data_IF_291270821521
#
_entry.id   IF_291270821521
#
_cell.length_a   1.000
_cell.length_b   1.000
_cell.length_c   1.000
_cell.angle_alpha   90.00
_cell.angle_beta   90.00
_cell.angle_gamma   90.00
#
_symmetry.space_group_name_H-M   'P 1'
#
loop_
_entity.id
_entity.type
_entity.pdbx_description
1 polymer ?
#
# COMPACT_ATOMS: atom_id res chain seq x y z
N UNK A 1 -7.45 7.62 -10.95
CA UNK A 1 -7.81 6.55 -10.67
C UNK A 1 -7.08 5.93 -9.65
N UNK A 2 -5.78 6.33 -9.86
CA UNK A 2 -4.89 5.75 -8.35
C UNK A 2 -5.05 6.54 -7.07
N UNK A 3 -5.53 7.26 -7.07
CA UNK A 3 -6.43 8.20 -5.73
C UNK A 3 -7.45 7.72 -5.48
N UNK A 4 -8.41 6.71 -6.05
CA UNK A 4 -9.47 6.22 -5.82
C UNK A 4 -8.81 4.94 -4.30
N UNK A 5 -7.83 4.05 -5.47
CA UNK A 5 -7.19 3.40 -4.65
C UNK A 5 -6.51 3.71 -3.40
N UNK A 6 -5.80 4.61 -3.87
CA UNK A 6 -5.40 5.36 -2.10
C UNK A 6 -6.50 5.67 -1.22
N UNK A 7 -7.69 5.87 -1.72
CA UNK A 7 -8.93 6.74 -0.60
C UNK A 7 -8.92 5.27 -0.13
N UNK A 8 -9.38 3.89 -0.44
CA UNK A 8 -9.40 2.70 0.06
C UNK A 8 -8.21 2.33 0.82
N UNK A 9 -7.05 2.69 0.50
CA UNK A 9 -5.68 2.12 1.64
C UNK A 9 -5.92 3.19 2.68
N UNK A 10 -6.41 4.31 3.22
CA UNK A 10 -6.01 5.24 3.79
C UNK A 10 -7.64 4.96 4.52
N UNK A 11 -8.52 4.25 4.11
CA UNK A 11 -9.50 3.68 5.19
C UNK A 11 -9.38 2.22 5.57
N UNK A 12 -8.36 1.78 5.60
CA UNK A 12 -7.61 0.58 6.13
C UNK A 12 -6.58 1.03 6.94
N UNK A 13 -6.45 2.56 7.42
CA UNK A 13 -5.29 2.70 7.72
C UNK A 13 -4.16 2.55 7.00
N UNK A 14 -4.22 2.41 5.46
CA UNK A 14 -2.33 2.57 4.88
C UNK A 14 -2.14 3.70 4.53
N UNK A 15 -1.27 4.31 4.94
CA UNK A 15 -0.88 5.26 4.70
C UNK A 15 0.42 5.56 3.71
N UNK A 16 0.58 4.92 2.63
CA UNK A 16 1.89 4.98 2.43
C UNK A 16 2.30 5.71 1.36
N UNK A 17 1.17 6.42 1.05
CA UNK A 17 1.27 7.75 -0.17
C UNK A 17 1.58 8.53 0.54
N UNK A 18 1.76 9.02 1.92
CA UNK A 18 2.72 9.94 3.18
C UNK A 18 4.00 10.09 2.42
N UNK A 19 4.71 9.11 1.87
CA UNK A 19 6.69 8.64 1.72
C UNK A 19 6.79 8.59 0.63
N UNK A 20 5.81 8.43 -0.33
CA UNK A 20 6.30 8.06 -1.70
C UNK A 20 6.15 9.63 -2.02
N UNK A 21 7.15 10.03 -3.36
CA UNK A 21 6.99 10.75 -4.15
C UNK A 21 5.41 11.36 -4.93
N UNK A 22 5.47 9.59 -5.56
CA UNK A 22 4.56 9.92 -6.13
C UNK A 22 3.73 8.22 -5.92
N UNK A 23 1.80 8.31 -6.00
CA UNK A 23 1.91 7.27 -6.05
C UNK A 23 1.45 5.99 -6.94
N UNK A 24 2.14 6.40 -8.15
CA UNK A 24 2.33 5.38 -9.34
C UNK A 24 3.81 5.00 -9.39
N UNK A 25 4.54 5.12 -8.69
CA UNK A 25 5.90 4.38 -8.34
C UNK A 25 5.52 3.05 -7.76
N UNK A 26 6.67 2.18 -8.16
CA UNK A 26 6.91 1.03 -8.32
C UNK A 26 6.34 0.09 -7.60
N UNK A 27 6.92 0.98 -5.84
CA UNK A 27 6.67 0.03 -4.81
C UNK A 27 5.27 0.40 -4.04
N UNK A 28 4.74 1.71 -4.76
CA UNK A 28 3.23 1.88 -4.27
C UNK A 28 2.10 0.65 -5.06
N UNK A 29 2.77 0.74 -5.90
CA UNK A 29 2.00 -0.35 -7.48
C UNK A 29 2.14 -2.17 -6.55
N UNK A 30 3.55 -2.38 -6.48
CA UNK A 30 3.37 -3.58 -5.68
C UNK A 30 2.85 -3.94 -4.37
N UNK A 31 3.00 -2.89 -3.60
CA UNK A 31 2.15 -2.65 -2.33
C UNK A 31 0.64 -3.30 -2.47
N UNK A 32 -0.22 -2.17 -2.96
CA UNK A 32 -1.97 -2.54 -4.04
C UNK A 32 -1.39 -3.91 -4.36
N UNK A 33 -0.86 -4.81 -5.27
CA UNK A 33 -0.85 -5.45 -6.09
C UNK A 33 -1.10 -6.44 -4.99
N UNK A 34 -0.22 -6.93 -4.33
CA UNK A 34 -0.25 -7.42 -2.46
C UNK A 34 -1.70 -7.53 -2.04
N UNK A 35 -2.06 -6.28 -1.63
CA UNK A 35 -3.29 -6.21 -0.95
C UNK A 35 -4.36 -6.60 -1.78
N UNK A 36 -4.39 -6.50 -3.20
CA UNK A 36 -5.59 -7.35 -4.10
C UNK A 36 -5.61 -8.62 -3.88
N UNK A 37 -3.80 -9.47 -4.08
CA UNK A 37 -3.51 -10.70 -4.12
C UNK A 37 -4.45 -11.20 -2.31
N UNK A 38 -4.15 -10.23 -1.13
CA UNK A 38 -4.93 -10.41 0.21
C UNK A 38 -3.70 -11.04 0.99
N UNK A 39 -2.55 -10.17 0.48
CA UNK A 39 -1.53 -10.41 1.57
C UNK A 39 -1.64 -8.73 2.15
N UNK A 40 -2.26 -9.39 3.72
CA UNK A 40 -2.07 -7.85 4.78
C UNK A 40 -1.25 -7.77 5.70
N UNK A 41 -0.19 -8.67 5.41
CA UNK A 41 0.98 -8.43 6.38
C UNK A 41 1.91 -7.63 6.29
N UNK A 42 2.18 -6.59 7.45
CA UNK A 42 3.33 -5.60 6.79
C UNK A 42 4.69 -5.88 6.95
N UNK A 43 4.95 -6.95 7.48
CA UNK A 43 6.38 -7.39 7.24
C UNK A 43 6.28 -7.87 5.66
N UNK A 44 6.00 -8.09 5.05
CA UNK A 44 5.78 -8.69 3.68
C UNK A 44 5.51 -7.47 2.87
N UNK A 45 4.24 -6.56 2.67
CA UNK A 45 4.54 -5.67 2.16
C UNK A 45 5.59 -4.20 2.25
N UNK A 46 6.13 -4.60 3.52
CA UNK A 46 7.30 -3.55 3.59
C UNK A 46 8.70 -3.81 2.59
N UNK A 47 9.16 -5.44 2.03
CA UNK A 47 10.18 -5.72 1.68
C UNK A 47 9.98 -5.08 0.14
N UNK A 48 8.61 -4.57 -0.61
CA UNK A 48 8.15 -4.38 -1.56
C UNK A 48 7.73 -2.67 -1.54
N UNK A 49 8.61 -2.36 -0.53
CA UNK A 49 9.19 -0.69 -0.28
C UNK A 49 10.87 -0.25 -0.48
N UNK A 50 11.10 0.38 -1.66
CA UNK A 50 12.34 0.59 -1.91
C UNK A 50 13.26 1.22 -0.70
N UNK A 51 14.02 0.16 -0.79
CA UNK A 51 15.38 0.75 0.24
C UNK A 51 15.61 2.05 0.87
N UNK A 52 15.44 2.84 -0.40
CA UNK A 52 15.31 4.42 -0.34
C UNK A 52 14.64 5.39 0.56
N UNK A 53 13.53 4.43 0.21
CA UNK A 53 11.81 5.53 1.11
C UNK A 53 12.34 5.06 2.62
N UNK A 54 12.76 3.53 2.90
CA UNK A 54 12.37 2.99 4.09
C UNK A 54 13.90 4.11 4.97
N UNK A 55 15.29 3.93 4.48
CA UNK A 55 16.03 5.12 4.83
C UNK A 55 16.21 6.06 4.93
N UNK A 56 15.26 6.72 3.97
CA UNK A 56 14.57 8.28 4.75
C UNK A 56 13.78 8.78 5.64
N UNK A 57 12.48 7.54 6.01
CA UNK A 57 11.74 7.73 6.87
C UNK A 57 12.11 7.03 8.11
N UNK A 58 12.64 6.32 8.12
CA UNK A 58 12.92 5.25 9.12
C UNK A 58 12.08 3.32 8.73
N UNK A 59 12.42 2.91 8.91
CA UNK A 59 11.56 1.24 8.96
C UNK A 59 10.48 1.13 9.93
N UNK A 60 10.99 1.68 10.83
CA UNK A 60 9.56 1.91 12.46
C UNK A 60 8.66 2.53 11.58
N UNK A 61 8.31 3.68 11.08
CA UNK A 61 7.61 4.55 10.27
C UNK A 61 7.04 4.18 9.14
N UNK A 62 7.85 3.34 8.27
CA UNK A 62 7.18 2.50 7.11
C UNK A 62 5.96 1.91 7.63
N UNK A 63 7.06 1.12 8.03
CA UNK A 63 5.77 -0.83 8.58
C UNK A 63 4.80 0.03 9.97
N UNK A 64 4.85 0.82 10.68
CA UNK A 64 3.26 1.59 10.93
C UNK A 64 2.81 2.55 10.03
N UNK A 65 2.68 2.83 9.07
CA UNK A 65 2.08 3.27 7.88
C UNK A 65 1.56 2.14 7.21
N UNK A 66 2.15 1.02 7.01
CA UNK A 66 1.62 -0.17 6.39
C UNK A 66 0.84 -1.08 6.75
N UNK A 67 0.60 -0.69 8.52
CA UNK A 67 -0.07 -1.34 9.77
C UNK A 67 -1.60 -0.91 9.35
N UNK A 68 -2.38 -1.78 9.23
CA UNK A 68 -3.53 -1.31 8.60
C UNK A 68 -4.73 -2.80 8.17
N UNK A 69 -6.13 -2.53 8.37
CA UNK A 69 -6.57 -3.75 8.72
C UNK A 69 -7.51 -3.67 7.43
N UNK A 70 -7.26 -4.78 6.48
CA UNK A 70 -8.04 -4.48 5.00
C UNK A 70 -9.01 -5.80 4.98
N UNK A 71 -10.14 -5.73 5.30
CA UNK A 71 -11.15 -6.60 5.32
C UNK A 71 -11.53 -7.03 3.52
N UNK A 72 -12.36 -8.36 3.79
CA UNK A 72 -12.35 -9.22 2.71
C UNK A 72 -13.10 -8.05 1.34
N UNK A 73 -13.71 -7.28 1.85
CA UNK A 73 -14.62 -6.20 1.16
C UNK A 73 -13.62 -4.99 0.11
N UNK A 74 -12.46 -4.56 0.89
CA UNK A 74 -11.85 -3.51 0.77
C UNK A 74 -10.65 -4.30 -0.57
N UNK A 75 -10.32 -5.87 -0.05
CA UNK A 75 -9.44 -6.51 -1.46
C UNK A 75 -10.32 -7.20 -2.37
N UNK A 76 -11.76 -7.23 -2.31
CA UNK A 76 -12.67 -7.00 -3.67
C UNK A 76 -12.53 -5.72 -4.35
N UNK A 77 -12.79 -4.38 -3.89
CA UNK A 77 -12.63 -3.32 -4.08
C UNK A 77 -11.44 -2.86 -5.01
N UNK A 78 -10.18 -3.04 -4.28
CA UNK A 78 -9.04 -2.96 -5.07
C UNK A 78 -8.48 -4.01 -5.91
N UNK A 79 -9.22 -5.10 -6.03
CA UNK A 79 -8.95 -5.71 -7.23
C UNK A 79 -9.64 -5.44 -8.26
N UNK A 80 -10.57 -5.06 -8.23
CA UNK A 80 -11.44 -4.24 -9.25
C UNK A 80 -10.90 -3.38 -9.78
N UNK A 81 -10.44 -2.14 -8.78
CA UNK A 81 -9.71 -1.10 -9.01
C UNK A 81 -8.65 -1.45 -9.93
N UNK A 82 -8.04 -2.29 -9.49
CA UNK A 82 -6.54 -3.13 -10.32
C UNK A 82 -6.66 -3.86 -11.44
N UNK A 83 -7.51 -4.11 -11.64
CA UNK A 83 -8.13 -4.70 -13.21
C UNK A 83 -8.78 -3.70 -14.41
N UNK A 84 -8.98 -2.36 -13.27
CA UNK A 84 -9.44 -1.38 -14.24
C UNK A 84 -8.12 -0.52 -14.64
N UNK A 85 -7.09 -0.67 -14.51
CA UNK A 85 -5.51 0.31 -14.36
C UNK A 85 -4.55 -0.34 -15.36
#
# INVERSE_FOLDING_TARGET
KVSKVDGVLQRCNIRLSNYVSNIECKSYRDVVRRLSEGVTNPNELMKLVHGRIVNRHGAETILASLTGVVSQAEIDVLRQLHEEI
#
